data_IF_084275327812
#
_entry.id   IF_084275327812
#
_cell.length_a   1.000
_cell.length_b   1.000
_cell.length_c   1.000
_cell.angle_alpha   90.00
_cell.angle_beta   90.00
_cell.angle_gamma   90.00
#
_symmetry.space_group_name_H-M   'P 1'
#
loop_
_entity.id
_entity.type
_entity.pdbx_description
1 polymer ?
#
# COMPACT_ATOMS: atom_id res chain seq x y z
N UNK A 1 -6.32 -20.24 -16.10
CA UNK A 1 -5.88 -20.67 -14.54
C UNK A 1 -5.29 -19.67 -14.20
N UNK A 2 -4.74 -18.72 -12.57
CA UNK A 2 -4.19 -17.58 -12.60
C UNK A 2 -4.64 -16.34 -12.58
N UNK A 3 -5.71 -16.01 -12.70
CA UNK A 3 -6.09 -14.60 -12.38
C UNK A 3 -5.26 -13.86 -11.28
N UNK A 4 -4.27 -13.74 -11.83
CA UNK A 4 -2.92 -12.44 -11.69
C UNK A 4 -3.95 -11.11 -11.56
N UNK A 5 -4.97 -11.23 -10.73
CA UNK A 5 -5.17 -9.13 -10.35
C UNK A 5 -3.89 -8.59 -10.20
N UNK A 6 -3.84 -7.41 -10.73
CA UNK A 6 -2.97 -6.86 -11.02
C UNK A 6 -2.85 -6.17 -9.11
N UNK A 7 -1.75 -6.29 -9.07
CA UNK A 7 -1.87 -5.46 -7.33
C UNK A 7 -2.30 -4.27 -7.40
N UNK A 8 -3.50 -3.34 -7.46
CA UNK A 8 -3.89 -2.20 -7.30
C UNK A 8 -3.70 -1.75 -6.06
N UNK A 9 -2.37 -0.81 -6.07
CA UNK A 9 -1.48 -0.12 -4.81
C UNK A 9 -2.04 1.39 -5.23
N UNK A 10 -2.66 2.05 -4.24
CA UNK A 10 -2.54 3.92 -4.21
C UNK A 10 -1.66 4.26 -3.03
N UNK A 11 -1.40 5.74 -3.50
CA UNK A 11 -0.80 6.35 -2.25
C UNK A 11 -1.93 6.63 -1.55
N UNK A 12 -0.83 6.77 0.23
CA UNK A 12 -1.77 6.08 1.32
C UNK A 12 -2.35 4.76 1.03
N UNK A 13 -2.18 4.17 0.56
CA UNK A 13 -2.33 2.50 0.73
C UNK A 13 -0.92 2.27 2.20
N UNK A 14 -2.27 1.21 3.17
CA UNK A 14 -1.09 0.91 3.96
C UNK A 14 -0.83 -0.82 3.91
N UNK A 15 0.40 -0.77 3.84
CA UNK A 15 1.10 -2.20 2.96
C UNK A 15 2.10 -2.76 4.66
N UNK A 16 2.09 -4.27 4.44
CA UNK A 16 3.05 -5.27 5.45
C UNK A 16 3.74 -5.68 4.44
N UNK A 17 5.29 -5.22 4.91
CA UNK A 17 6.08 -6.01 4.27
C UNK A 17 6.52 -7.44 4.93
N UNK A 18 7.07 -8.43 4.01
CA UNK A 18 7.34 -9.67 4.57
C UNK A 18 8.85 -9.84 5.42
N UNK A 19 9.76 -8.26 5.03
CA UNK A 19 10.59 -8.14 6.17
C UNK A 19 10.95 -6.92 6.58
N UNK A 20 10.88 -7.28 8.40
CA UNK A 20 10.78 -6.17 8.62
C UNK A 20 12.10 -4.95 8.57
N UNK A 21 11.40 -3.66 8.43
CA UNK A 21 12.25 -2.71 8.62
C UNK A 21 13.50 -2.44 9.69
N UNK A 22 14.55 -2.31 9.54
CA UNK A 22 15.72 -2.19 10.42
C UNK A 22 15.14 -1.51 11.86
N UNK A 23 13.99 -0.68 12.25
CA UNK A 23 13.48 -0.58 13.24
C UNK A 23 12.83 -1.35 14.17
N UNK A 24 12.47 -2.69 13.47
CA UNK A 24 11.30 -3.13 13.68
C UNK A 24 9.67 -3.50 13.36
N UNK A 25 9.44 -2.11 12.79
CA UNK A 25 8.44 -2.07 11.67
C UNK A 25 7.91 -3.14 10.73
N UNK A 26 6.83 -3.42 10.85
CA UNK A 26 6.34 -4.19 9.52
C UNK A 26 5.56 -3.58 8.45
N UNK A 27 4.50 -2.60 8.77
CA UNK A 27 3.63 -2.04 8.31
C UNK A 27 4.58 -0.06 7.88
N UNK A 28 3.65 -0.25 6.28
CA UNK A 28 4.47 0.82 5.18
C UNK A 28 3.17 1.55 5.09
N UNK A 29 3.40 3.01 4.75
CA UNK A 29 2.75 3.38 3.96
C UNK A 29 2.92 3.95 3.07
N UNK A 30 2.69 3.47 1.97
CA UNK A 30 2.40 4.01 -0.01
C UNK A 30 2.23 5.74 -0.20
N UNK A 31 3.39 6.41 -0.20
CA UNK A 31 3.61 7.63 -0.08
C UNK A 31 4.13 8.19 -1.87
N UNK A 32 4.22 7.31 -2.85
CA UNK A 32 4.81 7.41 -4.37
C UNK A 32 4.34 6.23 -5.15
N UNK A 33 3.89 6.09 -5.81
CA UNK A 33 3.62 4.89 -6.97
C UNK A 33 4.44 5.68 -8.53
N UNK A 34 5.54 4.63 -9.15
CA UNK A 34 5.91 5.31 -9.88
C UNK A 34 7.11 3.87 -10.84
N UNK A 35 8.03 4.39 -11.34
CA UNK A 35 8.98 3.33 -11.38
C UNK A 35 9.72 2.65 -10.26
N UNK A 36 10.08 3.36 -9.32
CA UNK A 36 10.25 3.04 -7.98
C UNK A 36 8.75 3.12 -6.94
N UNK A 37 8.69 2.41 -5.72
CA UNK A 37 7.97 2.71 -5.14
C UNK A 37 8.11 3.46 -3.82
N UNK A 38 7.73 4.16 -3.53
CA UNK A 38 8.29 5.25 -2.48
C UNK A 38 7.37 4.50 -1.28
N UNK A 39 7.69 4.15 0.23
CA UNK A 39 6.86 4.28 1.20
C UNK A 39 7.61 4.57 2.84
N UNK A 40 6.72 4.33 3.55
CA UNK A 40 7.19 5.36 4.97
C UNK A 40 6.92 4.49 5.77
N UNK A 41 7.85 4.21 6.77
CA UNK A 41 7.60 3.52 8.00
C UNK A 41 6.44 4.11 8.92
N UNK A 42 5.62 3.82 9.11
CA UNK A 42 4.81 4.31 10.07
C UNK A 42 5.29 3.61 11.26
N UNK A 43 5.63 2.90 11.78
CA UNK A 43 6.73 2.62 12.84
C UNK A 43 7.77 3.95 13.25
N UNK A 44 8.85 4.57 12.73
CA UNK A 44 9.48 5.34 12.56
C UNK A 44 9.86 6.17 11.61
N UNK A 45 8.72 6.78 10.85
CA UNK A 45 8.48 7.35 9.99
C UNK A 45 9.69 7.80 8.33
N UNK A 46 10.55 7.01 8.45
CA UNK A 46 11.70 6.93 7.56
C UNK A 46 11.18 6.43 6.34
N UNK A 47 11.06 7.16 5.45
CA UNK A 47 10.87 6.93 3.78
C UNK A 47 11.54 6.15 3.10
N UNK A 48 11.88 5.09 2.35
CA UNK A 48 12.43 4.30 1.24
C UNK A 48 12.14 4.59 0.17
N UNK A 49 12.80 4.47 -1.18
CA UNK A 49 11.85 4.08 -2.27
C UNK A 49 12.75 2.58 -2.58
N UNK A 50 11.82 1.70 -3.57
CA UNK A 50 12.51 0.39 -3.82
C UNK A 50 11.25 -0.12 -5.07
N UNK A 51 12.08 -0.47 -5.74
CA UNK A 51 11.67 -0.93 -7.13
C UNK A 51 10.45 -2.13 -7.28
N UNK A 52 9.25 -1.21 -7.98
CA UNK A 52 8.41 -2.21 -8.58
C UNK A 52 8.58 -4.03 -7.89
N UNK A 53 9.57 -4.16 -9.26
CA UNK A 53 9.68 -5.87 -8.97
C UNK A 53 10.03 -6.51 -7.25
N UNK A 54 10.75 -5.67 -7.08
CA UNK A 54 10.92 -6.09 -5.31
C UNK A 54 10.11 -5.55 -4.37
N UNK A 55 9.43 -4.72 -4.78
CA UNK A 55 8.05 -4.36 -3.76
C UNK A 55 6.93 -5.57 -4.15
N UNK A 56 6.47 -6.01 -4.89
CA UNK A 56 5.64 -6.96 -5.56
C UNK A 56 6.29 -8.15 -4.85
N UNK A 57 7.64 -8.74 -4.60
CA UNK A 57 7.65 -9.89 -3.97
C UNK A 57 8.19 -10.32 -2.47
N UNK A 58 8.02 -8.50 -2.15
CA UNK A 58 8.52 -8.56 -0.78
C UNK A 58 7.29 -8.12 -0.01
N UNK A 59 5.89 -7.30 0.01
CA UNK A 59 4.50 -7.63 0.18
C UNK A 59 4.23 -8.73 0.43
N UNK A 60 4.00 -8.45 2.08
CA UNK A 60 3.10 -9.69 2.72
C UNK A 60 1.31 -9.75 2.54
N UNK A 61 1.31 -8.17 2.52
CA UNK A 61 -0.25 -8.19 2.76
C UNK A 61 -0.46 -6.77 2.11
N UNK A 62 -1.46 -6.56 2.05
CA UNK A 62 -2.13 -4.77 2.08
C UNK A 62 -3.05 -4.74 2.95
N UNK A 63 -2.55 -4.14 4.20
CA UNK A 63 -3.60 -3.70 5.29
C UNK A 63 -4.83 -3.18 5.25
N UNK A 64 -4.69 -1.84 4.27
CA UNK A 64 -5.90 -0.88 4.16
C UNK A 64 -5.71 -0.79 2.94
N UNK A 65 -6.47 -1.12 2.08
CA UNK A 65 -6.55 -0.91 0.18
C UNK A 65 -8.06 0.33 0.89
N UNK A 66 -7.09 1.46 0.39
CA UNK A 66 -8.18 2.65 0.27
C UNK A 66 -9.29 2.59 -0.68
N UNK A 67 -9.62 1.21 -0.86
CA UNK A 67 -10.99 0.89 -1.57
C UNK A 67 -12.13 0.92 -1.00
N UNK A 68 -12.50 2.70 -0.68
CA UNK A 68 -13.87 2.70 -0.10
C UNK A 68 -14.19 2.90 1.15
N UNK A 69 -14.71 4.32 1.63
CA UNK A 69 -15.45 4.75 2.09
C UNK A 69 -17.10 3.72 1.76
N UNK A 70 -17.33 2.39 2.02
CA UNK A 70 -18.54 2.49 1.78
C UNK A 70 -19.40 3.33 2.33
N UNK A 71 -19.52 4.22 1.38
CA UNK A 71 -20.95 4.93 1.38
C UNK A 71 -21.72 5.00 -0.50
N UNK A 72 -22.78 4.56 0.05
CA UNK A 72 -23.69 4.23 -1.10
C UNK A 72 -24.53 5.08 -1.38
N UNK A 73 -25.21 5.93 -2.38
CA UNK A 73 -26.39 6.96 -2.52
C UNK A 73 -27.03 7.96 -1.65
N UNK A 74 -27.29 8.81 -1.87
CA UNK A 74 -28.72 9.36 -2.21
C UNK A 74 -28.67 10.79 -1.56
N UNK A 75 -28.92 11.23 -3.17
CA UNK A 75 -29.60 13.19 -3.00
C UNK A 75 -30.52 13.13 -3.92
N UNK A 76 -31.63 13.01 -3.91
CA UNK A 76 -32.85 14.07 -3.62
C UNK A 76 -33.49 14.44 -2.36
N UNK A 77 -33.98 15.38 -2.38
CA UNK A 77 -34.70 16.43 -3.18
C UNK A 77 -34.37 17.59 -2.94
N UNK A 78 -34.50 18.41 -4.22
CA UNK A 78 -35.84 19.06 -4.48
C UNK A 78 -35.60 20.28 -5.62
#
# INVERSE_FOLDING_TARGET
MSRQVPLEIHIGDRVRMRKPHPCGGYEWEVTRIGADIGMRCLTCGRRVMLPRSRFEKRLAQIVTPRSRPAGHESSPPH
#
